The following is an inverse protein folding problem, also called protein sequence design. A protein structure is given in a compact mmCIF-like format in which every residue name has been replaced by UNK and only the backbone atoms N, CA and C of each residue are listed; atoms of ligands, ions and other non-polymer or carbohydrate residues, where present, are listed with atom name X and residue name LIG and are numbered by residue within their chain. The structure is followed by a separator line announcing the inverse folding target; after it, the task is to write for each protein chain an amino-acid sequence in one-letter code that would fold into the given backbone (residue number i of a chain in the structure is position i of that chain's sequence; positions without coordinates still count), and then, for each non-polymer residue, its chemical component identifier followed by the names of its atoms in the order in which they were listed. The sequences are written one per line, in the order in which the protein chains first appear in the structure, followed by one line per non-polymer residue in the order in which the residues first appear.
data_IF_320922801149
#
_entry.id   IF_320922801149
#
_cell.length_a   1.000
_cell.length_b   1.000
_cell.length_c   1.000
_cell.angle_alpha   90.00
_cell.angle_beta   90.00
_cell.angle_gamma   90.00
#
_symmetry.space_group_name_H-M   'P 1'
#
loop_
_entity.id
_entity.type
_entity.pdbx_description
1 polymer ?
#
# COMPACT_ATOMS: atom_id res chain seq x y z
N UNK A 1 22.43 -6.46 -19.48
CA UNK A 1 23.54 -5.76 -18.58
C UNK A 1 23.25 -5.42 -17.70
N UNK A 2 23.96 -6.39 -16.45
CA UNK A 2 23.44 -6.06 -15.18
C UNK A 2 23.67 -4.57 -14.64
N UNK A 3 24.05 -3.56 -15.02
CA UNK A 3 24.69 -2.26 -14.72
C UNK A 3 23.26 -1.20 -14.95
N UNK A 4 22.50 -1.42 -16.05
CA UNK A 4 21.63 -0.40 -16.87
C UNK A 4 20.32 -0.96 -16.04
N UNK A 5 19.94 -2.24 -15.35
CA UNK A 5 19.02 -2.65 -14.80
C UNK A 5 19.04 -2.01 -13.15
N UNK A 6 20.84 -1.97 -12.79
CA UNK A 6 20.73 -1.46 -11.23
C UNK A 6 20.60 0.08 -11.40
N UNK A 7 20.52 0.67 -12.26
CA UNK A 7 20.82 2.26 -12.23
C UNK A 7 19.09 2.44 -12.86
N UNK A 8 18.46 1.89 -13.46
CA UNK A 8 17.08 1.82 -13.27
C UNK A 8 16.38 1.63 -12.65
N UNK A 9 16.71 0.62 -11.11
CA UNK A 9 15.80 0.38 -10.37
C UNK A 9 16.41 1.57 -9.01
N UNK A 10 17.76 2.24 -9.16
CA UNK A 10 18.21 2.93 -8.29
C UNK A 10 17.04 4.68 -8.14
N UNK A 11 17.25 4.83 -9.76
CA UNK A 11 16.44 6.23 -10.11
C UNK A 11 14.82 5.73 -10.16
N UNK A 12 14.34 4.69 -10.52
CA UNK A 12 12.76 4.62 -9.81
C UNK A 12 12.77 4.00 -8.13
N UNK A 13 13.59 3.78 -7.46
CA UNK A 13 13.61 4.06 -6.06
C UNK A 13 13.84 5.40 -5.45
N UNK A 14 14.53 6.02 -6.16
CA UNK A 14 14.91 7.98 -5.84
C UNK A 14 13.67 8.67 -6.25
N UNK A 15 13.05 8.50 -7.39
CA UNK A 15 11.59 9.24 -7.65
C UNK A 15 10.54 9.00 -7.06
N UNK A 16 10.48 7.46 -6.22
CA UNK A 16 9.33 7.01 -5.60
C UNK A 16 9.57 7.72 -4.18
N UNK A 17 10.63 7.79 -3.33
CA UNK A 17 10.68 8.27 -2.39
C UNK A 17 10.63 9.63 -2.34
N UNK A 18 10.73 10.36 -3.33
CA UNK A 18 10.49 12.16 -3.36
C UNK A 18 8.97 12.22 -3.74
N UNK A 19 8.31 11.35 -4.44
CA UNK A 19 7.10 11.12 -4.25
C UNK A 19 6.26 11.29 -3.10
N UNK A 20 6.57 10.20 -2.16
CA UNK A 20 6.17 10.39 -1.07
C UNK A 20 6.15 11.56 -0.23
N UNK A 21 7.58 12.00 -0.12
CA UNK A 21 7.67 12.99 0.42
C UNK A 21 6.67 14.41 0.42
N UNK A 22 6.36 14.32 -0.83
CA UNK A 22 5.75 15.31 -1.85
C UNK A 22 3.83 15.32 -0.93
N UNK A 23 3.99 13.70 -1.11
CA UNK A 23 2.47 13.54 -0.56
C UNK A 23 2.17 13.73 0.94
N UNK A 24 3.42 13.60 1.40
CA UNK A 24 3.41 14.08 3.22
C UNK A 24 3.32 15.41 3.29
N UNK A 25 4.01 16.06 2.56
CA UNK A 25 3.90 17.75 2.54
C UNK A 25 2.48 17.69 1.82
N UNK A 26 2.02 17.10 1.19
CA UNK A 26 0.44 17.55 0.49
C UNK A 26 -0.36 17.51 1.34
N UNK A 27 -0.33 16.43 2.58
CA UNK A 27 -1.34 16.58 3.64
C UNK A 27 -1.56 16.85 4.20
N UNK A 28 -0.26 18.00 4.83
CA UNK A 28 -0.49 19.11 5.65
C UNK A 28 -1.70 20.31 4.92
N UNK A 29 -1.99 20.62 4.01
CA UNK A 29 -2.99 21.21 3.27
C UNK A 29 -4.12 20.39 4.25
N UNK A 30 -5.31 21.39 4.64
CA UNK A 30 -6.57 20.45 5.21
C UNK A 30 -7.49 20.20 4.06
N UNK A 31 -7.67 20.97 3.29
CA UNK A 31 -8.66 20.06 2.08
C UNK A 31 -8.17 19.51 1.13
N UNK A 32 -6.53 18.76 1.43
CA UNK A 32 -5.90 17.58 0.75
C UNK A 32 -6.21 16.16 1.93
N UNK A 33 -5.90 16.87 2.97
CA UNK A 33 -6.57 15.69 4.32
C UNK A 33 -7.77 14.96 4.01
N UNK A 34 -8.53 16.19 4.09
CA UNK A 34 -9.70 15.88 4.42
C UNK A 34 -10.71 15.08 2.58
N UNK A 35 -9.86 15.29 1.97
CA UNK A 35 -10.32 14.30 0.30
C UNK A 35 -9.89 13.31 0.57
N UNK A 36 -8.82 12.59 0.98
CA UNK A 36 -7.93 11.84 1.37
C UNK A 36 -8.73 11.15 2.42
N UNK A 37 -9.59 11.32 3.29
CA UNK A 37 -10.51 10.93 4.45
C UNK A 37 -12.03 10.64 3.38
N UNK A 38 -12.38 11.73 2.62
CA UNK A 38 -13.70 10.91 1.70
C UNK A 38 -13.05 9.56 0.92
N UNK A 39 -11.70 9.89 0.19
CA UNK A 39 -11.60 8.53 -1.04
C UNK A 39 -11.81 7.31 0.26
N UNK A 40 -11.66 7.25 1.49
CA UNK A 40 -10.95 6.64 2.46
C UNK A 40 -12.67 5.71 2.57
N UNK A 41 -13.27 7.31 3.05
CA UNK A 41 -14.66 6.84 4.04
C UNK A 41 -15.75 5.93 2.47
N UNK A 42 -15.57 6.66 1.37
CA UNK A 42 -16.46 6.19 -0.01
C UNK A 42 -16.12 4.56 -0.28
N UNK A 43 -14.41 4.14 -0.29
CA UNK A 43 -14.14 2.99 -0.17
C UNK A 43 -14.58 1.83 0.85
N UNK A 44 -14.84 2.40 2.16
CA UNK A 44 -15.24 1.07 2.99
C UNK A 44 -16.42 2.04 3.56
N UNK A 45 -17.60 2.25 2.76
CA UNK A 45 -19.06 2.96 2.83
C UNK A 45 -19.62 1.35 3.01
N UNK A 46 -20.43 1.41 3.90
CA UNK A 46 -21.26 0.36 4.18
C UNK A 46 -22.55 0.65 4.15
N UNK A 47 -23.38 0.01 4.48
CA UNK A 47 -25.25 -0.34 5.29
C UNK A 47 -25.15 -0.31 6.75
N UNK A 48 -25.00 0.61 7.65
CA UNK A 48 -25.80 0.32 9.31
C UNK A 48 -26.10 -1.13 9.35
N UNK A 49 -26.74 -1.42 8.35
CA UNK A 49 -27.16 -2.87 9.04
C UNK A 49 -26.30 -4.00 8.53
N UNK A 50 -24.92 -3.94 7.84
CA UNK A 50 -24.80 -5.08 7.11
C UNK A 50 -22.72 -4.43 7.40
N UNK A 51 -22.09 -5.75 7.66
CA UNK A 51 -20.43 -5.34 7.98
C UNK A 51 -20.10 -5.24 6.96
N UNK A 52 -18.64 -4.06 6.88
CA UNK A 52 -17.95 -4.13 5.58
C UNK A 52 -17.69 -5.06 4.66
N UNK A 53 -17.30 -6.13 5.43
CA UNK A 53 -16.88 -7.03 4.84
C UNK A 53 -17.83 -8.42 5.34
N UNK A 54 -18.57 -8.80 3.56
CA UNK A 54 -19.39 -10.36 3.79
C UNK A 54 -18.97 -11.57 3.14
N UNK A 55 -18.90 -12.65 3.78
CA UNK A 55 -18.46 -13.65 3.49
C UNK A 55 -19.50 -14.67 2.70
N UNK A 56 -19.12 -15.04 1.45
CA UNK A 56 -20.25 -16.08 1.28
C UNK A 56 -19.44 -17.20 0.75
N UNK A 57 -20.35 -18.89 1.02
CA UNK A 57 -19.09 -19.28 1.20
C UNK A 57 -20.48 -20.78 1.03
N UNK A 58 -20.68 -21.41 0.18
CA UNK A 58 -21.53 -22.90 0.64
C UNK A 58 -21.14 -23.57 1.59
N UNK A 59 -19.79 -24.01 2.13
CA UNK A 59 -19.05 -25.00 3.16
C UNK A 59 -19.01 -24.08 4.52
N UNK A 60 -19.99 -24.16 5.44
CA UNK A 60 -20.01 -23.23 6.48
C UNK A 60 -19.11 -23.24 7.52
N UNK A 61 -18.12 -24.87 7.70
CA UNK A 61 -17.00 -24.81 8.57
C UNK A 61 -16.06 -23.64 8.01
N UNK A 62 -15.62 -23.90 6.58
CA UNK A 62 -14.69 -23.08 5.54
C UNK A 62 -15.46 -21.58 6.07
N UNK A 63 -16.14 -21.49 5.81
CA UNK A 63 -17.08 -19.63 6.34
C UNK A 63 -16.91 -19.40 7.38
N UNK A 64 -16.89 -20.36 8.57
CA UNK A 64 -16.39 -20.19 10.27
C UNK A 64 -14.91 -19.51 10.26
N UNK A 65 -14.09 -20.16 9.41
CA UNK A 65 -12.83 -20.02 9.87
C UNK A 65 -12.67 -18.71 8.72
N UNK A 66 -13.25 -18.20 7.86
CA UNK A 66 -12.94 -16.99 7.17
C UNK A 66 -13.54 -16.10 7.83
N UNK A 67 -14.59 -16.12 8.68
CA UNK A 67 -15.06 -15.46 9.36
C UNK A 67 -13.98 -15.08 10.55
N UNK A 68 -13.85 -15.64 10.89
CA UNK A 68 -12.67 -15.86 12.36
C UNK A 68 -11.07 -15.15 11.88
N UNK A 69 -11.11 -15.41 10.70
CA UNK A 69 -9.82 -14.89 9.93
C UNK A 69 -9.60 -13.08 9.89
N UNK A 70 -10.73 -13.13 9.09
CA UNK A 70 -11.13 -11.73 8.91
C UNK A 70 -11.59 -10.69 9.36
N UNK A 71 -12.39 -10.93 10.56
CA UNK A 71 -13.24 -10.39 11.73
C UNK A 71 -12.32 -10.35 12.85
N UNK A 72 -12.01 -11.12 13.41
CA UNK A 72 -11.17 -11.57 14.62
C UNK A 72 -9.35 -11.26 14.57
N UNK A 73 -8.74 -12.01 13.37
CA UNK A 73 -7.44 -11.71 13.49
C UNK A 73 -7.23 -10.73 12.76
N UNK A 74 -7.47 -10.16 11.41
CA UNK A 74 -7.70 -9.24 10.89
C UNK A 74 -7.84 -8.23 10.99
N UNK A 75 -9.27 -8.36 12.17
CA UNK A 75 -9.91 -7.07 12.22
C UNK A 75 -10.21 -6.25 11.40
N UNK A 76 -10.80 -6.47 9.86
CA UNK A 76 -11.08 -5.58 8.63
C UNK A 76 -11.91 -4.29 9.25
N UNK A 77 -12.77 -4.90 9.93
CA UNK A 77 -13.59 -4.12 10.31
C UNK A 77 -13.06 -2.67 10.89
N UNK A 78 -11.77 -2.20 11.67
CA UNK A 78 -11.21 -1.49 12.56
C UNK A 78 -10.23 -0.95 11.70
N UNK A 79 -9.73 -1.80 10.82
CA UNK A 79 -8.35 -1.62 9.90
C UNK A 79 -8.51 -0.68 8.46
N UNK A 80 -9.49 -1.40 8.18
CA UNK A 80 -9.54 -1.00 6.52
C UNK A 80 -9.65 0.66 6.46
N UNK A 81 -10.34 1.40 7.01
CA UNK A 81 -10.40 2.81 6.78
C UNK A 81 -8.90 3.21 6.70
N UNK A 82 -8.42 3.05 7.63
CA UNK A 82 -6.50 3.35 7.65
C UNK A 82 -5.57 2.67 6.67
N UNK A 83 -5.93 1.59 6.51
CA UNK A 83 -5.24 0.79 4.83
C UNK A 83 -5.62 1.52 4.06
N UNK A 84 -6.87 1.78 3.43
CA UNK A 84 -7.59 2.22 2.56
C UNK A 84 -7.18 3.90 2.18
N UNK A 85 -6.89 4.49 3.53
CA UNK A 85 -6.44 5.93 3.39
C UNK A 85 -5.25 5.91 2.89
N UNK A 86 -4.32 5.27 3.51
CA UNK A 86 -2.93 5.06 3.38
C UNK A 86 -2.58 4.70 1.45
N UNK A 87 -3.39 3.29 1.06
CA UNK A 87 -3.38 3.26 -0.26
C UNK A 87 -3.92 4.29 -0.94
N UNK A 88 -4.64 5.36 -0.87
CA UNK A 88 -5.11 6.46 -1.57
C UNK A 88 -3.79 7.55 -1.56
N UNK A 89 -3.36 7.58 -0.47
CA UNK A 89 -2.26 8.55 -0.46
C UNK A 89 -0.94 8.24 -0.93
N UNK A 90 -0.49 7.13 -1.19
CA UNK A 90 0.71 6.40 -1.50
C UNK A 90 0.52 6.17 -3.03
N UNK A 91 -0.37 5.47 -3.24
CA UNK A 91 -1.12 4.43 -4.45
C UNK A 91 -0.81 2.89 -4.01
N UNK A 92 -0.14 2.92 -3.13
CA UNK A 92 0.29 1.53 -2.53
C UNK A 92 0.01 1.49 -1.34
N UNK A 93 -0.05 0.29 -0.63
CA UNK A 93 -0.21 -0.02 1.06
C UNK A 93 0.48 -1.48 0.89
N UNK A 94 1.09 -2.02 2.02
CA UNK A 94 1.92 -3.32 2.08
C UNK A 94 1.27 -3.76 3.70
N UNK A 95 0.95 -4.70 3.42
CA UNK A 95 0.47 -5.60 4.61
C UNK A 95 1.22 -6.84 4.87
N UNK A 96 2.23 -7.01 5.67
CA UNK A 96 2.67 -8.45 6.68
C UNK A 96 1.83 -9.04 6.95
N UNK A 97 1.94 -9.97 6.81
CA UNK A 97 1.04 -11.48 7.72
C UNK A 97 2.34 -12.22 8.11
N UNK A 98 1.99 -12.20 9.58
CA UNK A 98 2.50 -13.03 10.42
C UNK A 98 1.83 -14.59 10.30
N UNK A 99 2.77 -15.81 9.87
CA UNK A 99 2.22 -16.99 9.19
C UNK A 99 3.04 -17.53 9.93
N UNK A 100 2.24 -18.90 10.40
CA UNK A 100 3.24 -19.67 11.66
C UNK A 100 2.68 -20.99 11.14
N UNK A 101 3.20 -22.26 11.22
CA UNK A 101 2.91 -23.77 9.76
C UNK A 101 1.91 -23.88 10.60
N UNK A 102 1.54 -23.75 12.16
CA UNK A 102 0.50 -24.59 12.92
C UNK A 102 -0.67 -23.87 13.00
N UNK A 103 -0.70 -22.59 13.11
CA UNK A 103 -2.18 -21.77 13.31
C UNK A 103 -2.13 -20.81 11.88
N UNK A 104 -1.78 -20.85 11.01
CA UNK A 104 -2.03 -19.97 9.96
C UNK A 104 -1.19 -18.63 9.91
N UNK A 105 -2.19 -17.89 9.39
CA UNK A 105 -2.19 -16.27 9.72
C UNK A 105 -2.48 -16.33 11.36
N UNK A 106 -1.37 -15.62 12.05
CA UNK A 106 -1.74 -14.77 13.51
C UNK A 106 -2.05 -13.48 13.55
N UNK A 107 -1.72 -12.86 12.94
CA UNK A 107 -1.78 -11.09 13.11
C UNK A 107 -1.31 -10.58 11.29
N UNK A 108 -1.51 -9.46 11.23
CA UNK A 108 -1.48 -8.46 10.32
C UNK A 108 -0.78 -7.29 10.72
N UNK A 109 0.18 -6.98 10.37
CA UNK A 109 0.34 -5.65 10.29
C UNK A 109 0.46 -4.75 9.11
N UNK A 110 -0.09 -3.27 8.94
CA UNK A 110 0.33 -2.43 7.98
C UNK A 110 1.71 -1.64 7.72
N UNK A 111 2.70 -1.99 6.86
CA UNK A 111 3.73 -1.31 7.04
C UNK A 111 4.10 0.01 6.00
N UNK A 112 4.85 0.95 6.52
CA UNK A 112 5.52 2.24 6.05
C UNK A 112 5.47 1.96 4.33
N UNK A 113 4.54 2.71 3.56
CA UNK A 113 5.03 2.11 2.06
C UNK A 113 6.28 3.05 1.65
N UNK A 114 6.82 3.67 2.28
CA UNK A 114 8.09 4.27 1.94
C UNK A 114 9.58 3.53 2.70
N UNK A 115 9.20 2.72 3.32
CA UNK A 115 10.46 1.53 3.87
C UNK A 115 10.35 0.57 3.17
N UNK A 116 9.17 0.33 2.42
CA UNK A 116 9.36 -1.38 1.32
C UNK A 116 9.37 -1.28 0.21
N UNK A 117 10.33 -1.79 -0.03
CA UNK A 117 10.80 -1.61 -1.52
C UNK A 117 10.42 -3.19 -1.74
N UNK A 118 9.62 -3.26 -3.13
CA UNK A 118 9.16 -4.64 -4.14
C UNK A 118 10.63 -4.52 -4.83
N UNK A 119 11.02 -5.84 -4.77
CA UNK A 119 12.49 -6.30 -5.62
C UNK A 119 12.08 -7.42 -6.79
N UNK A 120 12.13 -7.19 -7.61
CA UNK A 120 12.01 -7.87 -9.13
C UNK A 120 13.15 -8.47 -9.93
N UNK A 121 13.45 -9.56 -10.27
CA UNK A 121 14.45 -10.20 -11.42
C UNK A 121 15.49 -10.28 -10.32
N UNK A 122 15.69 -10.48 -9.58
CA UNK A 122 16.47 -10.73 -8.51
C UNK A 122 17.32 -11.78 -8.57
N UNK A 123 16.45 -13.08 -8.39
CA UNK A 123 16.69 -14.58 -8.78
C UNK A 123 17.04 -14.55 -10.39
N UNK A 124 18.03 -15.11 -10.78
CA UNK A 124 19.16 -15.18 -12.01
C UNK A 124 17.55 -16.80 -13.04
N UNK A 125 17.58 -17.42 -11.68
CA UNK A 125 16.82 -18.94 -12.08
C UNK A 125 14.89 -18.69 -12.26
N UNK A 126 14.65 -17.55 -11.55
CA UNK A 126 13.48 -17.36 -12.01
C UNK A 126 12.65 -15.66 -12.05
N UNK A 127 13.06 -14.98 -12.70
CA UNK A 127 12.96 -13.35 -12.81
C UNK A 127 11.84 -12.84 -12.80
N UNK A 128 10.57 -13.73 -13.06
CA UNK A 128 9.26 -13.46 -12.37
C UNK A 128 9.35 -13.73 -10.18
N UNK A 129 10.25 -14.20 -10.03
CA UNK A 129 10.05 -14.07 -8.67
C UNK A 129 10.20 -12.64 -7.77
N UNK A 130 9.03 -12.42 -6.67
CA UNK A 130 8.97 -11.31 -6.17
C UNK A 130 9.31 -11.43 -4.55
N UNK A 131 10.33 -10.51 -4.39
CA UNK A 131 10.57 -10.10 -3.08
C UNK A 131 10.61 -8.83 -2.33
N UNK A 132 10.40 -8.75 -1.46
CA UNK A 132 9.96 -7.34 -0.42
C UNK A 132 11.63 -6.93 0.68
N UNK A 133 11.90 -5.97 0.17
CA UNK A 133 12.97 -5.55 1.43
C UNK A 133 11.94 -4.53 2.10
N UNK A 134 12.11 -4.81 3.38
CA UNK A 134 11.67 -3.75 4.45
C UNK A 134 13.32 -2.61 4.74
N UNK A 135 13.15 -1.73 4.29
CA UNK A 135 14.52 -1.53 4.18
C UNK A 135 15.10 -0.52 5.76
N UNK A 136 14.14 -0.03 6.72
CA UNK A 136 15.00 0.71 7.86
C UNK A 136 14.68 -0.40 9.10
N UNK A 137 14.12 -2.12 8.69
CA UNK A 137 14.48 -3.00 9.01
C UNK A 137 15.77 -4.27 8.83
N UNK A 138 16.14 -3.78 7.54
CA UNK A 138 17.37 -4.65 6.87
C UNK A 138 16.79 -6.49 6.60
N UNK A 139 15.72 -6.54 6.43
CA UNK A 139 14.47 -7.48 6.57
C UNK A 139 14.45 -7.85 5.13
N UNK A 140 14.68 -9.38 4.70
CA UNK A 140 13.49 -9.70 3.47
C UNK A 140 12.55 -10.46 3.61
N UNK A 141 11.40 -10.23 2.80
CA UNK A 141 10.05 -11.04 2.96
C UNK A 141 9.41 -11.95 1.70
N UNK A 142 9.33 -12.82 1.89
CA UNK A 142 9.10 -13.52 0.53
C UNK A 142 7.21 -12.92 -0.01
N UNK A 143 6.95 -12.92 -0.83
CA UNK A 143 6.09 -12.60 -1.50
C UNK A 143 5.00 -12.87 -1.09
N UNK A 144 4.78 -14.46 -0.28
CA UNK A 144 3.75 -14.74 0.13
C UNK A 144 3.15 -14.36 1.39
N UNK A 145 4.51 -13.62 2.57
CA UNK A 145 4.42 -12.80 3.44
C UNK A 145 3.59 -11.43 3.65
N UNK A 146 3.47 -11.12 2.20
CA UNK A 146 3.25 -9.32 2.17
C UNK A 146 2.10 -9.05 0.89
N UNK A 147 0.73 -8.86 1.06
CA UNK A 147 -0.49 -8.44 0.59
C UNK A 147 0.03 -7.22 0.23
N UNK A 148 0.49 -6.88 -0.92
CA UNK A 148 0.86 -5.56 -1.66
C UNK A 148 -0.51 -5.30 -2.56
N UNK A 149 -1.12 -3.97 -2.15
CA UNK A 149 -2.42 -3.05 -2.79
C UNK A 149 -1.85 -2.53 -3.50
N UNK A 150 -2.68 -2.40 -4.51
CA UNK A 150 -1.75 -0.53 -5.31
C UNK A 150 -3.13 -0.32 -5.96
N UNK A 151 -3.27 0.83 -6.06
CA UNK A 151 -4.39 1.97 -6.93
C UNK A 151 -3.72 1.56 -8.34
N UNK A 152 -4.23 0.96 -9.23
CA UNK A 152 -3.69 0.63 -10.80
C UNK A 152 -4.32 2.20 -11.36
N UNK A 153 -2.83 2.85 -12.05
CA UNK A 153 -3.13 4.40 -12.66
C UNK A 153 -2.54 4.06 -14.02
N UNK A 154 -0.84 5.03 -13.60
CA UNK A 154 0.00 5.27 -14.51
C UNK A 154 0.93 4.25 -14.98
N UNK A 155 0.87 3.28 -15.87
CA UNK A 155 2.06 2.32 -15.88
C UNK A 155 3.79 2.99 -15.66
N UNK A 156 3.34 4.31 -15.99
CA UNK A 156 5.00 4.81 -15.46
C UNK A 156 5.42 4.44 -14.50
N UNK A 157 4.64 4.31 -13.64
CA UNK A 157 5.21 3.79 -11.88
C UNK A 157 5.33 2.33 -11.86
N UNK A 158 4.88 1.88 -12.85
CA UNK A 158 4.90 0.22 -12.69
C UNK A 158 5.83 -0.20 -11.49
N UNK A 159 6.53 -1.10 -10.87
CA UNK A 159 5.20 -2.11 -10.45
C UNK A 159 4.65 -1.68 -9.48
N UNK A 160 4.60 -0.35 -9.35
CA UNK A 160 3.89 0.68 -8.00
C UNK A 160 2.41 0.94 -8.31
N UNK A 161 1.90 1.57 -7.36
CA UNK A 161 0.68 1.97 -8.02
C UNK A 161 0.63 3.51 -7.71
N UNK A 162 -0.53 4.23 -8.08
CA UNK A 162 -0.19 6.00 -8.38
C UNK A 162 -1.36 6.31 -7.62
N UNK A 163 -0.82 7.08 -6.61
CA UNK A 163 -1.54 8.02 -5.42
C UNK A 163 -2.81 8.85 -6.12
N UNK A 164 -3.95 9.45 -5.41
CA UNK A 164 -5.16 10.23 -6.00
C UNK A 164 -4.19 11.57 -6.02
N UNK A 165 -3.34 11.91 -5.13
CA UNK A 165 -3.12 12.75 -5.11
C UNK A 165 -2.00 13.35 -6.34
N UNK A 166 -1.26 12.24 -7.02
CA UNK A 166 -0.48 12.66 -8.46
C UNK A 166 -0.66 13.33 -9.27
N UNK A 167 -1.95 13.75 -9.90
CA UNK A 167 -2.31 14.41 -10.68
C UNK A 167 -2.24 16.24 -9.79
N UNK A 168 -2.69 16.46 -9.15
CA UNK A 168 -2.77 17.33 -7.98
C UNK A 168 -0.88 18.27 -7.71
N UNK A 169 -0.39 17.11 -7.72
CA UNK A 169 1.38 17.21 -7.12
C UNK A 169 2.18 18.38 -8.04
N UNK A 170 2.06 18.42 -9.42
CA UNK A 170 3.10 19.77 -9.94
C UNK A 170 2.07 21.00 -9.67
N UNK A 171 1.14 21.15 -9.81
CA UNK A 171 0.24 22.29 -9.29
C UNK A 171 0.48 22.73 -7.71
N UNK A 172 0.43 21.74 -6.60
CA UNK A 172 0.33 22.20 -5.48
C UNK A 172 1.97 22.42 -4.86
N UNK A 173 2.85 22.12 -6.40
CA UNK A 173 4.80 22.69 -6.55
C UNK A 173 4.85 23.75 -6.52
N UNK A 174 4.15 24.41 -7.69
CA UNK A 174 3.82 25.59 -8.24
C UNK A 174 3.38 26.76 -7.07
N UNK A 175 2.23 25.95 -6.47
CA UNK A 175 1.60 26.52 -5.23
C UNK A 175 2.67 27.44 -3.98
N UNK A 176 3.09 25.99 -3.74
CA UNK A 176 4.39 26.55 -2.42
C UNK A 176 5.60 26.95 -2.99
N UNK A 177 5.92 27.22 -4.35
CA UNK A 177 6.82 28.27 -4.81
C UNK A 177 6.17 29.86 -4.56
N UNK A 178 5.17 30.02 -5.33
CA UNK A 178 4.27 31.26 -5.59
C UNK A 178 4.26 31.56 -3.77
N UNK A 179 3.73 31.01 -3.06
CA UNK A 179 3.97 31.09 -1.88
C UNK A 179 4.76 31.97 -0.80
N UNK A 180 6.13 31.11 -0.86
CA UNK A 180 7.44 31.29 -0.70
C UNK A 180 8.00 32.95 -1.25
N UNK A 181 7.56 32.98 -2.52
CA UNK A 181 8.07 34.42 -3.13
C UNK A 181 7.01 35.61 -2.39
N UNK A 182 6.40 35.65 -2.09
CA UNK A 182 5.25 36.74 -1.52
C UNK A 182 6.06 37.33 -0.04
#
# INVERSE_FOLDING_TARGET
LPFANLQAQMMSSHNRATRYVDFDQMEYTPEIASALDIYADEMTAHSGLEPMLSIKCHNEEIKAILDTLYHDVMNIEHNLFGWARTMCKYGDFFLYLDIDDEYGIRSCIGMPSNEVERMEGEDKTNPEYVQFQWNSAGLTLENWQIGHFRILGNDKYAPYGTSVLEAARRIWRQLVLLEDAM
#
